data_IF_733704805001
#
_entry.id   IF_733704805001
#
_cell.length_a   1.000
_cell.length_b   1.000
_cell.length_c   1.000
_cell.angle_alpha   90.00
_cell.angle_beta   90.00
_cell.angle_gamma   90.00
#
_symmetry.space_group_name_H-M   'P 1'
#
loop_
_entity.id
_entity.type
_entity.pdbx_description
1 polymer ?
#
# COMPACT_ATOMS: atom_id res chain seq x y z
N UNK A 1 8.61 21.90 -44.62
CA UNK A 1 8.73 22.33 -43.54
C UNK A 1 7.97 21.84 -42.88
N UNK A 2 6.92 22.52 -42.37
CA UNK A 2 5.34 22.12 -41.73
C UNK A 2 5.29 20.39 -41.55
N UNK A 3 5.13 19.88 -42.54
CA UNK A 3 5.06 18.47 -42.49
C UNK A 3 5.92 17.53 -41.61
N UNK A 4 7.06 17.84 -41.74
CA UNK A 4 8.16 17.05 -40.78
C UNK A 4 8.00 17.10 -39.31
N UNK A 5 7.19 18.68 -38.96
CA UNK A 5 7.06 18.46 -37.66
C UNK A 5 5.85 18.11 -37.08
N UNK A 6 4.72 18.11 -38.21
CA UNK A 6 3.49 17.13 -37.86
C UNK A 6 3.47 15.47 -37.52
N UNK A 7 4.51 15.36 -38.70
CA UNK A 7 5.32 13.64 -38.36
C UNK A 7 6.18 13.80 -36.83
N UNK A 8 6.58 14.71 -36.43
CA UNK A 8 7.69 14.65 -35.02
C UNK A 8 6.49 14.65 -33.68
N UNK A 9 5.57 15.22 -34.23
CA UNK A 9 4.17 15.69 -33.48
C UNK A 9 3.51 14.30 -33.46
N UNK A 10 3.52 13.99 -33.99
CA UNK A 10 2.19 12.63 -34.61
C UNK A 10 3.62 11.47 -33.56
N UNK A 11 4.29 11.29 -33.89
CA UNK A 11 5.34 10.39 -33.19
C UNK A 11 5.92 10.76 -31.73
N UNK A 12 5.43 11.84 -31.01
CA UNK A 12 5.57 12.29 -30.07
C UNK A 12 4.70 12.17 -29.19
N UNK A 13 3.21 11.79 -29.86
CA UNK A 13 1.73 11.72 -28.91
C UNK A 13 1.50 10.39 -29.05
N UNK A 14 2.20 9.05 -30.35
CA UNK A 14 2.35 7.67 -29.99
C UNK A 14 3.31 7.35 -29.34
N UNK A 15 4.43 8.27 -28.48
CA UNK A 15 5.15 7.58 -27.77
C UNK A 15 4.69 8.02 -26.32
N UNK A 16 3.95 8.95 -25.89
CA UNK A 16 3.24 9.67 -24.99
C UNK A 16 2.47 8.39 -24.55
N UNK A 17 1.57 7.84 -25.24
CA UNK A 17 0.30 7.28 -25.95
C UNK A 17 1.18 5.96 -24.86
N UNK A 18 1.99 5.38 -25.35
CA UNK A 18 2.56 4.79 -25.35
C UNK A 18 3.02 4.43 -23.82
N UNK A 19 3.71 5.52 -23.21
CA UNK A 19 4.13 5.52 -21.80
C UNK A 19 3.01 5.46 -21.42
N UNK A 20 2.14 6.12 -21.03
CA UNK A 20 0.68 6.45 -20.45
C UNK A 20 0.51 4.81 -20.21
N UNK A 21 0.11 3.59 -21.24
CA UNK A 21 -0.58 2.99 -21.19
C UNK A 21 0.69 1.30 -20.35
N UNK A 22 1.98 1.89 -20.72
CA UNK A 22 3.25 1.20 -19.82
C UNK A 22 2.88 1.74 -18.23
N UNK A 23 2.82 2.94 -17.81
CA UNK A 23 2.75 3.11 -16.37
C UNK A 23 1.66 2.92 -15.51
N UNK A 24 0.14 2.38 -16.81
CA UNK A 24 -1.06 2.24 -16.80
C UNK A 24 -0.62 0.72 -15.91
N UNK A 25 0.02 -0.13 -16.53
CA UNK A 25 0.08 -2.00 -17.02
C UNK A 25 0.98 -1.99 -15.14
N UNK A 26 1.70 -0.73 -15.11
CA UNK A 26 2.73 -1.06 -13.92
C UNK A 26 1.96 -0.45 -12.54
N UNK A 27 1.03 0.31 -12.63
CA UNK A 27 0.13 0.88 -11.81
C UNK A 27 -0.78 -0.41 -11.62
N UNK A 28 -1.36 -1.41 -12.29
CA UNK A 28 -2.32 -2.32 -11.73
C UNK A 28 -1.33 -3.33 -11.22
N UNK A 29 -0.33 -4.23 -11.42
CA UNK A 29 0.92 -5.14 -11.40
C UNK A 29 1.04 -4.69 -9.90
N UNK A 30 1.09 -3.23 -9.35
CA UNK A 30 1.61 -3.16 -8.00
C UNK A 30 0.15 -3.06 -7.45
N UNK A 31 -0.83 -2.88 -7.64
CA UNK A 31 -1.94 -3.46 -6.89
C UNK A 31 -2.34 -4.11 -6.73
N UNK A 32 -2.12 -5.15 -7.61
CA UNK A 32 -2.43 -6.77 -7.97
C UNK A 32 -1.38 -7.63 -6.79
N UNK A 33 -0.33 -7.16 -6.60
CA UNK A 33 0.91 -7.20 -5.96
C UNK A 33 0.62 -6.76 -4.42
N UNK A 34 0.22 -5.25 -3.94
CA UNK A 34 -0.54 -5.50 -2.74
C UNK A 34 -1.38 -5.96 -2.05
N UNK A 35 -2.49 -6.17 -2.92
CA UNK A 35 -3.94 -7.04 -2.85
C UNK A 35 -3.55 -8.25 -2.38
N UNK A 36 -2.31 -9.20 -3.50
CA UNK A 36 -2.42 -10.78 -2.85
C UNK A 36 -1.41 -10.23 -1.80
N UNK A 37 -0.40 -9.27 -1.22
CA UNK A 37 -0.18 -9.37 -0.22
C UNK A 37 -1.31 -9.39 1.28
N UNK A 38 -2.24 -8.88 0.83
CA UNK A 38 -3.39 -8.90 2.07
C UNK A 38 -3.39 -10.20 2.73
N UNK A 39 -3.95 -10.31 3.90
CA UNK A 39 -4.41 -11.46 4.16
C UNK A 39 -5.53 -11.37 4.19
N UNK A 40 -6.25 -12.70 3.43
CA UNK A 40 -7.65 -13.18 3.43
C UNK A 40 -8.53 -12.31 4.30
N UNK A 41 -8.37 -12.86 5.25
CA UNK A 41 -9.47 -12.00 6.25
C UNK A 41 -9.35 -10.87 6.14
N UNK A 42 -8.25 -10.07 6.11
CA UNK A 42 -8.48 -8.40 6.17
C UNK A 42 -8.83 -8.39 4.43
N UNK A 43 -8.81 -8.92 3.28
CA UNK A 43 -9.08 -8.55 1.86
C UNK A 43 -10.28 -8.40 1.91
N UNK A 44 -11.09 -9.44 2.93
CA UNK A 44 -13.19 -9.95 2.72
C UNK A 44 -13.71 -8.86 3.50
N UNK A 45 -12.62 -7.77 4.29
CA UNK A 45 -13.59 -7.00 5.14
C UNK A 45 -13.80 -5.67 4.14
N UNK A 46 -15.57 -5.16 4.83
CA UNK A 46 -15.80 -4.05 4.39
C UNK A 46 -14.52 -3.11 4.56
N UNK A 47 -14.53 -2.17 3.38
CA UNK A 47 -13.44 -0.85 3.30
C UNK A 47 -14.09 -0.27 4.54
N UNK A 48 -15.00 0.08 4.90
CA UNK A 48 -15.47 1.46 5.68
C UNK A 48 -15.61 1.02 7.48
N UNK A 49 -15.35 -0.45 7.43
CA UNK A 49 -14.90 -0.90 8.62
C UNK A 49 -13.48 -1.22 8.88
N UNK A 50 -12.88 -1.53 7.63
CA UNK A 50 -11.25 -1.49 8.15
C UNK A 50 -10.83 -0.37 8.37
N UNK A 51 -11.49 0.83 7.52
CA UNK A 51 -10.73 2.36 7.68
C UNK A 51 -11.42 3.46 8.86
N UNK A 52 -12.45 2.85 9.68
CA UNK A 52 -13.46 3.76 10.53
C UNK A 52 -13.22 2.63 12.17
N UNK A 53 -12.38 1.64 11.38
CA UNK A 53 -12.15 0.34 13.37
C UNK A 53 -10.63 0.07 13.55
N UNK A 54 -10.56 0.27 12.45
CA UNK A 54 -8.67 -0.28 12.37
C UNK A 54 -7.69 0.72 11.62
N UNK A 55 -8.42 1.92 11.41
CA UNK A 55 -7.57 3.22 11.15
C UNK A 55 -7.01 2.88 9.54
N UNK A 56 -6.96 1.94 8.70
CA UNK A 56 -6.73 1.66 7.84
C UNK A 56 -5.08 0.77 7.73
N UNK A 57 -5.12 0.37 9.06
CA UNK A 57 -3.70 -0.40 9.64
C UNK A 57 -4.04 -2.43 9.08
N UNK A 58 -3.72 -2.93 8.38
CA UNK A 58 -3.58 -4.02 7.51
C UNK A 58 -3.06 -5.24 9.39
N UNK A 59 -2.37 -4.66 10.22
CA UNK A 59 -1.83 -5.54 11.24
C UNK A 59 -2.63 -5.59 12.67
N UNK A 60 -3.47 -4.20 13.21
CA UNK A 60 -4.63 -4.28 13.24
C UNK A 60 -5.58 -4.97 13.29
N UNK A 61 -6.17 -4.62 11.80
CA UNK A 61 -7.41 -5.14 11.17
C UNK A 61 -7.08 -7.03 11.30
N UNK A 62 -6.08 -7.58 11.04
CA UNK A 62 -5.58 -8.76 11.31
C UNK A 62 -5.66 -9.45 12.77
N UNK A 63 -5.51 -8.43 13.41
CA UNK A 63 -5.49 -9.29 15.14
C UNK A 63 -6.78 -9.21 15.31
N UNK A 64 -7.34 -7.89 14.76
CA UNK A 64 -9.20 -8.28 15.35
C UNK A 64 -9.77 -9.14 14.31
N UNK A 65 -9.56 -9.20 13.33
CA UNK A 65 -9.80 -10.40 12.55
C UNK A 65 -9.67 -11.92 12.99
N UNK A 66 -8.92 -12.05 13.75
CA UNK A 66 -8.52 -13.14 14.29
C UNK A 66 -8.88 -13.24 15.85
N UNK A 67 -9.62 -12.49 16.17
CA UNK A 67 -9.96 -12.63 17.84
C UNK A 67 -8.21 -12.81 18.60
N UNK A 68 -7.36 -12.16 18.03
CA UNK A 68 -5.95 -12.07 19.04
C UNK A 68 -6.37 -10.87 20.36
N UNK A 69 -7.37 -9.79 19.84
CA UNK A 69 -7.42 -9.02 20.61
C UNK A 69 -8.36 -9.01 22.04
N UNK A 70 -9.36 -10.42 21.49
CA UNK A 70 -10.00 -11.04 22.64
C UNK A 70 -9.08 -11.74 23.75
N UNK A 71 -7.99 -11.81 23.23
CA UNK A 71 -6.53 -12.56 24.21
C UNK A 71 -5.72 -11.82 24.91
N UNK A 72 -5.38 -10.34 24.50
CA UNK A 72 -4.79 -9.55 25.32
C UNK A 72 -5.53 -8.89 26.44
N UNK A 73 -6.78 -8.86 26.85
CA UNK A 73 -7.26 -8.75 27.87
C UNK A 73 -7.09 -9.49 29.48
N UNK A 74 -6.49 -10.54 28.82
CA UNK A 74 -5.93 -11.32 30.24
C UNK A 74 -4.61 -11.66 30.95
N UNK A 75 -3.83 -11.13 29.94
CA UNK A 75 -2.36 -11.06 30.12
C UNK A 75 -1.49 -10.09 29.85
N UNK A 76 -0.68 -9.27 30.75
CA UNK A 76 -0.07 -8.16 31.06
C UNK A 76 0.92 -8.65 30.01
N UNK A 77 1.59 -6.87 29.76
CA UNK A 77 2.42 -6.37 29.71
C UNK A 77 3.56 -7.39 29.11
N UNK A 78 4.60 -6.59 27.73
CA UNK A 78 5.94 -6.76 27.70
C UNK A 78 6.02 -7.89 26.38
N UNK A 79 6.65 -7.23 25.15
CA UNK A 79 6.91 -8.13 24.16
C UNK A 79 6.87 -7.51 23.26
N UNK A 80 8.03 -6.37 22.57
CA UNK A 80 8.33 -6.25 21.25
C UNK A 80 8.55 -7.24 19.94
N UNK A 81 7.49 -7.07 19.57
CA UNK A 81 7.25 -8.62 18.36
C UNK A 81 7.70 -7.58 16.93
N UNK A 82 8.82 -7.34 17.13
CA UNK A 82 9.94 -7.33 16.33
C UNK A 82 9.26 -7.53 14.63
N UNK A 83 8.98 -6.48 14.06
CA UNK A 83 8.08 -6.53 12.61
C UNK A 83 9.02 -6.72 11.56
N UNK A 84 8.97 -7.17 10.69
CA UNK A 84 9.51 -8.09 9.80
C UNK A 84 10.03 -6.45 8.69
N UNK A 85 10.96 -6.24 8.24
CA UNK A 85 11.72 -4.72 7.55
C UNK A 85 10.87 -4.74 6.51
N UNK A 86 9.83 -4.42 6.34
CA UNK A 86 8.69 -4.00 5.35
C UNK A 86 9.40 -2.40 4.60
N UNK A 87 9.77 -1.85 3.50
CA UNK A 87 10.00 -0.74 3.28
C UNK A 87 9.45 0.52 4.08
N UNK A 88 8.16 -0.18 4.36
CA UNK A 88 7.40 0.81 5.23
C UNK A 88 7.39 1.25 6.35
N UNK A 89 7.63 0.33 7.05
CA UNK A 89 8.04 0.13 8.43
C UNK A 89 9.62 1.17 8.44
N UNK A 90 10.36 1.16 7.88
CA UNK A 90 11.71 2.24 7.76
C UNK A 90 11.29 3.72 7.47
N UNK A 91 10.18 3.41 6.49
CA UNK A 91 10.22 5.07 6.60
C UNK A 91 8.99 5.84 7.03
N UNK A 92 7.86 4.67 8.10
CA UNK A 92 7.58 5.08 9.48
C UNK A 92 8.42 5.26 10.49
N UNK A 93 9.19 4.93 10.68
CA UNK A 93 10.82 4.96 11.45
C UNK A 93 11.38 6.12 11.50
N UNK A 94 11.63 6.40 10.07
CA UNK A 94 12.57 7.55 9.86
C UNK A 94 11.56 9.14 10.01
N UNK A 95 10.33 8.87 9.55
CA UNK A 95 9.66 9.74 10.25
C UNK A 95 8.80 9.91 11.29
N UNK A 96 8.82 8.98 12.28
CA UNK A 96 8.62 8.98 13.37
C UNK A 96 9.97 10.24 13.96
N UNK A 97 11.15 9.24 14.08
CA UNK A 97 12.04 10.25 14.20
C UNK A 97 12.48 11.31 13.97
N UNK A 98 12.40 12.02 13.09
CA UNK A 98 12.31 13.11 12.57
C UNK A 98 11.24 13.92 13.26
N UNK A 99 9.98 13.82 13.73
CA UNK A 99 9.10 14.27 14.21
C UNK A 99 8.90 14.68 16.13
N UNK A 100 10.08 14.71 16.78
CA UNK A 100 10.25 14.45 17.95
C UNK A 100 11.76 15.16 18.33
N UNK A 101 11.64 16.54 17.85
CA UNK A 101 12.68 17.28 18.39
C UNK A 101 12.01 18.81 18.04
#
# INVERSE_FOLDING_TARGET
>A
MIENFDLEVEDKVRAMMAQLDEDKRDLQLRADCEIAQLPRCVRDMPLGTFVREYGGEVSAAVRGALGLDAAASAGGADGLVALPATPLAIRARRRAAAAGH
#
